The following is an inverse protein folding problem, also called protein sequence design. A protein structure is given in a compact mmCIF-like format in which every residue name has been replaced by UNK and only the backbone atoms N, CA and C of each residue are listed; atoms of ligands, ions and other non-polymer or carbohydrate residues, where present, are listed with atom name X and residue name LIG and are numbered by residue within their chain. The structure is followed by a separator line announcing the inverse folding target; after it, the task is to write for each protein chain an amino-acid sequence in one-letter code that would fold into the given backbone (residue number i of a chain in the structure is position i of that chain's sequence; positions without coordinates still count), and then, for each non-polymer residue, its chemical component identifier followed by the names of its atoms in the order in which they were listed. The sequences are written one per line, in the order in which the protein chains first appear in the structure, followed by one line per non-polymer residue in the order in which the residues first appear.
data_IF_472211469629
#
_entry.id   IF_472211469629
#
_cell.length_a   1.000
_cell.length_b   1.000
_cell.length_c   1.000
_cell.angle_alpha   90.00
_cell.angle_beta   90.00
_cell.angle_gamma   90.00
#
_symmetry.space_group_name_H-M   'P 1'
#
loop_
_entity.id
_entity.type
_entity.pdbx_description
1 polymer ?
#
# COMPACT_ATOMS: atom_id res chain seq x y z
N UNK A 1 -10.08 70.34 -28.23
CA UNK A 1 -10.73 70.86 -29.19
C UNK A 1 -9.91 69.61 -29.97
N UNK A 2 -10.77 69.30 -31.14
CA UNK A 2 -10.31 67.80 -32.12
C UNK A 2 -9.86 66.26 -31.76
N UNK A 3 -10.51 65.59 -31.63
CA UNK A 3 -11.18 64.80 -32.62
C UNK A 3 -11.01 63.12 -33.12
N UNK A 4 -12.22 62.24 -32.57
CA UNK A 4 -11.95 60.83 -32.57
C UNK A 4 -11.82 60.19 -34.20
N UNK A 5 -12.09 58.88 -34.28
CA UNK A 5 -11.44 57.80 -34.49
C UNK A 5 -11.49 56.94 -35.79
N UNK A 6 -10.72 56.02 -35.81
CA UNK A 6 -10.97 54.92 -36.79
C UNK A 6 -11.13 53.66 -36.60
N UNK A 7 -12.51 52.75 -36.56
CA UNK A 7 -12.64 51.26 -36.52
C UNK A 7 -12.00 50.76 -38.17
N UNK A 8 -11.48 49.66 -37.96
CA UNK A 8 -11.63 48.36 -38.63
C UNK A 8 -12.20 47.22 -38.08
N UNK A 9 -13.58 46.80 -38.74
CA UNK A 9 -14.11 46.16 -39.36
C UNK A 9 -13.52 45.36 -40.20
N UNK A 10 -13.49 44.07 -40.50
CA UNK A 10 -14.25 42.78 -40.41
C UNK A 10 -14.73 42.11 -41.41
N UNK A 11 -14.11 40.89 -42.22
CA UNK A 11 -15.35 40.23 -42.64
C UNK A 11 -15.23 38.58 -42.04
N UNK A 12 -15.55 37.89 -42.28
CA UNK A 12 -16.43 36.51 -42.26
C UNK A 12 -16.32 36.08 -43.84
N UNK A 13 -15.86 34.78 -43.65
CA UNK A 13 -16.39 33.54 -44.89
C UNK A 13 -16.56 32.79 -44.84
N UNK A 14 -17.51 32.27 -45.17
CA UNK A 14 -18.19 30.95 -44.70
C UNK A 14 -18.17 29.95 -46.08
N UNK A 15 -17.65 29.00 -45.91
CA UNK A 15 -18.03 28.01 -47.38
C UNK A 15 -17.47 26.65 -47.00
N UNK A 16 -19.22 25.77 -46.44
CA UNK A 16 -19.81 24.99 -47.42
C UNK A 16 -19.17 23.60 -48.04
N UNK A 17 -19.17 22.47 -47.60
CA UNK A 17 -19.77 20.96 -47.49
C UNK A 17 -19.65 20.27 -48.73
N UNK A 18 -18.83 18.99 -48.36
CA UNK A 18 -19.52 18.19 -49.28
C UNK A 18 -19.40 17.00 -49.03
N UNK A 19 -20.39 15.95 -49.05
CA UNK A 19 -21.58 14.90 -49.11
C UNK A 19 -21.24 13.74 -50.27
N UNK A 20 -21.25 12.14 -49.08
CA UNK A 20 -21.43 11.35 -49.81
C UNK A 20 -20.49 10.46 -51.22
N UNK A 21 -19.76 9.31 -50.15
CA UNK A 21 -20.66 8.29 -51.21
C UNK A 21 -20.65 6.70 -50.37
N UNK A 22 -21.67 5.71 -50.40
CA UNK A 22 -21.80 4.97 -50.05
C UNK A 22 -21.37 3.15 -51.25
N UNK A 23 -20.76 2.05 -50.40
CA UNK A 23 -20.67 1.24 -52.10
C UNK A 23 -20.10 -0.09 -51.38
N UNK A 24 -20.89 -1.43 -50.55
CA UNK A 24 -20.58 -2.51 -51.51
C UNK A 24 -20.99 -3.46 -50.51
N UNK A 25 -22.29 -4.40 -51.19
CA UNK A 25 -22.67 -5.25 -50.79
C UNK A 25 -22.65 -6.51 -51.77
N UNK A 26 -22.42 -8.06 -51.52
CA UNK A 26 -22.49 -8.82 -52.20
C UNK A 26 -22.02 -10.18 -51.48
N UNK A 27 -22.60 -11.13 -50.82
CA UNK A 27 -23.32 -12.36 -51.99
C UNK A 27 -21.91 -13.48 -52.71
N UNK A 28 -22.00 -14.58 -52.37
CA UNK A 28 -22.84 -15.48 -51.78
C UNK A 28 -21.82 -16.84 -51.43
N UNK A 29 -21.93 -18.30 -51.80
CA UNK A 29 -21.97 -19.28 -51.23
C UNK A 29 -21.08 -20.50 -50.72
N UNK A 30 -21.27 -21.75 -50.12
CA UNK A 30 -20.78 -23.13 -50.16
C UNK A 30 -20.54 -23.78 -49.16
N UNK A 31 -20.82 -24.82 -48.03
CA UNK A 31 -20.74 -26.19 -47.72
C UNK A 31 -18.90 -26.63 -47.83
N UNK A 32 -18.87 -27.33 -47.18
CA UNK A 32 -19.59 -28.51 -46.17
C UNK A 32 -18.33 -29.20 -45.12
N UNK A 33 -19.03 -29.89 -44.33
CA UNK A 33 -18.03 -30.76 -43.53
C UNK A 33 -17.11 -30.30 -43.32
N UNK A 34 -16.08 -30.17 -42.04
CA UNK A 34 -16.12 -31.85 -41.54
C UNK A 34 -16.29 -31.84 -39.55
N UNK A 35 -16.62 -32.79 -39.07
CA UNK A 35 -16.89 -33.07 -37.71
C UNK A 35 -15.36 -32.73 -36.70
N UNK A 36 -14.98 -31.78 -36.17
CA UNK A 36 -14.73 -32.25 -34.92
C UNK A 36 -15.01 -31.44 -33.69
N UNK A 37 -15.71 -32.14 -32.77
CA UNK A 37 -15.72 -31.65 -31.43
C UNK A 37 -14.51 -31.36 -30.76
N UNK A 38 -14.45 -30.32 -30.94
CA UNK A 38 -13.01 -29.78 -30.16
C UNK A 38 -13.81 -28.98 -28.60
N UNK A 39 -14.34 -30.04 -28.33
CA UNK A 39 -14.58 -30.08 -26.29
C UNK A 39 -13.08 -29.46 -26.22
N UNK A 40 -13.39 -27.91 -25.75
CA UNK A 40 -11.83 -27.66 -25.61
C UNK A 40 -12.59 -27.20 -23.89
N UNK A 41 -12.68 -28.48 -22.97
CA UNK A 41 -12.75 -28.20 -21.22
C UNK A 41 -11.21 -27.70 -21.19
N UNK A 42 -11.07 -26.67 -21.05
CA UNK A 42 -10.12 -26.20 -19.87
C UNK A 42 -10.82 -26.55 -18.76
N UNK A 43 -10.67 -27.99 -18.72
CA UNK A 43 -10.83 -28.46 -17.09
C UNK A 43 -10.22 -27.39 -16.27
N UNK A 44 -11.03 -26.86 -15.37
CA UNK A 44 -10.88 -26.19 -14.02
C UNK A 44 -10.59 -27.35 -13.62
N UNK A 45 -9.10 -27.92 -13.11
CA UNK A 45 -9.09 -29.08 -12.35
C UNK A 45 -9.56 -28.45 -10.32
N UNK A 46 -10.05 -29.38 -10.03
CA UNK A 46 -10.31 -28.95 -8.98
C UNK A 46 -9.43 -28.44 -8.02
N UNK A 47 -9.86 -27.73 -7.43
CA UNK A 47 -8.39 -26.98 -6.06
C UNK A 47 -8.19 -27.68 -4.85
N UNK A 48 -7.60 -28.78 -5.13
CA UNK A 48 -7.75 -29.66 -3.90
C UNK A 48 -6.18 -31.04 -4.39
N UNK A 49 -4.98 -30.35 -5.00
CA UNK A 49 -3.84 -31.55 -4.49
C UNK A 49 -2.51 -30.39 -4.52
N UNK A 50 -1.98 -30.19 -3.16
CA UNK A 50 -1.38 -31.34 -2.56
C UNK A 50 -0.86 -30.17 -1.44
N UNK A 51 -1.66 -30.27 0.38
CA UNK A 51 -0.94 -31.33 1.17
C UNK A 51 -2.22 -32.03 1.39
N UNK A 52 -1.86 -32.99 0.92
CA UNK A 52 -3.12 -34.73 1.91
C UNK A 52 -4.74 -34.66 1.10
N UNK A 53 -4.18 -35.11 0.12
CA UNK A 53 -5.43 -35.62 -0.29
C UNK A 53 -6.46 -36.82 0.67
N UNK A 54 -7.87 -36.64 0.46
CA UNK A 54 -8.40 -37.94 1.19
C UNK A 54 -8.29 -39.00 0.64
N UNK A 55 -7.41 -39.96 1.42
CA UNK A 55 -7.33 -41.61 0.21
C UNK A 55 -5.51 -42.33 0.05
N UNK A 56 -5.01 -41.31 0.57
CA UNK A 56 -3.54 -41.56 0.51
C UNK A 56 -2.87 -42.42 1.93
N UNK A 57 -3.04 -44.07 1.98
CA UNK A 57 -2.18 -44.53 2.72
C UNK A 57 -0.94 -44.07 2.60
N UNK A 58 -0.53 -43.32 3.03
CA UNK A 58 1.35 -43.39 2.83
C UNK A 58 1.68 -41.92 2.53
N UNK A 59 2.20 -41.36 2.89
CA UNK A 59 3.09 -40.23 2.87
C UNK A 59 3.33 -38.75 3.20
N UNK A 60 2.57 -38.27 4.04
CA UNK A 60 2.61 -37.16 4.67
C UNK A 60 2.52 -36.61 6.18
N UNK A 61 3.16 -36.21 6.80
CA UNK A 61 3.06 -36.04 8.19
C UNK A 61 1.88 -35.18 8.97
N UNK A 62 0.89 -35.06 8.40
CA UNK A 62 -0.28 -33.85 8.90
C UNK A 62 -1.35 -34.91 9.84
N UNK A 63 -2.00 -33.92 10.49
CA UNK A 63 -2.94 -34.72 11.30
C UNK A 63 -3.27 -35.75 12.17
N UNK A 64 -2.03 -36.07 12.97
CA UNK A 64 -2.02 -36.88 14.73
C UNK A 64 -2.49 -36.06 15.42
N UNK A 65 -3.12 -36.50 16.70
CA UNK A 65 -3.17 -36.21 18.00
C UNK A 65 -1.24 -35.78 18.91
N UNK A 66 -1.72 -34.90 19.24
CA UNK A 66 -0.10 -34.09 19.87
C UNK A 66 0.50 -32.74 18.49
N UNK A 67 -0.19 -32.27 18.12
CA UNK A 67 0.36 -31.21 17.37
C UNK A 67 -0.52 -29.94 17.23
N UNK A 68 0.61 -28.52 16.73
CA UNK A 68 -0.17 -27.36 16.74
C UNK A 68 -1.01 -26.89 15.29
N UNK A 69 -1.96 -26.00 15.73
CA UNK A 69 -2.75 -25.93 14.23
C UNK A 69 -1.67 -25.07 13.41
N UNK A 70 -1.90 -25.10 11.85
CA UNK A 70 -1.25 -24.13 11.06
C UNK A 70 -2.47 -23.17 11.25
N UNK A 71 -2.43 -22.18 11.59
CA UNK A 71 -3.18 -20.48 11.86
C UNK A 71 -3.49 -19.99 10.31
N UNK A 72 -3.42 -20.47 9.52
CA UNK A 72 -3.43 -19.59 8.35
C UNK A 72 -3.80 -20.49 6.86
N UNK A 73 -3.94 -21.61 7.45
CA UNK A 73 -4.08 -22.52 6.45
C UNK A 73 -5.63 -22.68 6.16
N UNK A 74 -5.93 -22.90 4.70
CA UNK A 74 -7.49 -23.04 4.14
C UNK A 74 -8.42 -23.62 4.39
N UNK A 75 -7.57 -24.80 5.45
CA UNK A 75 -8.51 -25.63 5.76
C UNK A 75 -8.38 -25.80 7.36
N UNK A 76 -9.51 -26.38 7.95
CA UNK A 76 -9.46 -26.49 9.27
C UNK A 76 -8.60 -27.90 9.99
N UNK A 77 -7.91 -28.00 10.71
CA UNK A 77 -7.11 -29.12 11.58
C UNK A 77 -5.32 -29.28 10.80
N UNK A 78 -4.76 -28.70 9.80
CA UNK A 78 -3.46 -29.74 9.80
C UNK A 78 -2.71 -29.21 10.80
N UNK A 79 -1.92 -30.37 11.33
CA UNK A 79 -0.96 -29.80 12.28
C UNK A 79 0.78 -30.77 12.04
N UNK A 80 1.42 -29.96 12.37
CA UNK A 80 2.80 -30.41 11.92
C UNK A 80 3.67 -31.49 13.29
N UNK A 81 4.51 -32.10 13.10
CA UNK A 81 4.86 -32.51 14.08
C UNK A 81 5.67 -32.38 15.01
N UNK A 82 5.45 -32.42 16.61
CA UNK A 82 6.28 -31.83 17.74
C UNK A 82 8.11 -31.60 17.03
N UNK A 83 8.89 -30.50 17.43
CA UNK A 83 9.94 -29.72 17.31
C UNK A 83 9.57 -29.92 15.38
N UNK A 84 8.42 -29.19 14.83
CA UNK A 84 8.39 -28.85 13.79
C UNK A 84 6.60 -28.20 13.72
N UNK A 85 7.36 -26.39 12.77
CA UNK A 85 6.19 -25.59 12.24
C UNK A 85 5.61 -25.38 11.24
N UNK A 86 4.86 -25.18 10.89
CA UNK A 86 4.28 -24.90 10.00
C UNK A 86 4.36 -24.31 9.03
N UNK A 87 5.09 -23.87 7.90
CA UNK A 87 4.98 -22.86 6.81
C UNK A 87 4.77 -22.64 5.70
N UNK A 88 3.83 -21.39 4.94
CA UNK A 88 3.50 -21.24 3.64
C UNK A 88 4.97 -21.24 2.88
N UNK A 89 5.12 -22.12 1.82
CA UNK A 89 6.54 -22.18 1.18
C UNK A 89 5.87 -21.99 -0.26
N UNK A 90 4.54 -21.60 -0.78
CA UNK A 90 4.22 -21.25 -1.72
C UNK A 90 2.37 -20.55 -1.20
N UNK A 91 2.20 -19.34 -2.04
CA UNK A 91 0.36 -18.78 -1.95
C UNK A 91 -0.32 -20.13 -2.19
N UNK A 92 -0.20 -21.31 -2.63
CA UNK A 92 -1.06 -22.64 -2.64
C UNK A 92 -0.13 -23.79 -1.99
N UNK A 93 0.69 -23.53 -0.88
CA UNK A 93 1.96 -24.42 -0.85
C UNK A 93 2.01 -24.22 0.74
N UNK A 94 2.23 -25.63 1.72
CA UNK A 94 2.68 -25.20 3.54
C UNK A 94 3.29 -26.57 3.70
N UNK A 95 4.29 -26.57 4.37
CA UNK A 95 5.10 -27.53 4.45
C UNK A 95 5.35 -27.74 5.86
N UNK A 96 5.52 -28.67 6.92
CA UNK A 96 6.30 -28.88 8.26
C UNK A 96 7.73 -29.08 7.96
N UNK A 97 8.02 -27.53 8.51
CA UNK A 97 9.56 -27.43 8.72
C UNK A 97 10.24 -27.98 10.32
N UNK A 98 11.16 -27.99 10.21
CA UNK A 98 12.13 -28.47 11.74
C UNK A 98 11.61 -26.75 12.40
N UNK A 99 11.66 -27.04 13.58
CA UNK A 99 11.03 -25.68 14.47
C UNK A 99 12.05 -25.36 15.11
N UNK A 100 12.81 -24.00 14.81
CA UNK A 100 14.17 -23.58 15.29
C UNK A 100 14.44 -23.78 16.92
N UNK A 101 15.79 -25.14 16.95
CA UNK A 101 15.80 -25.14 18.36
C UNK A 101 15.71 -24.56 19.31
N UNK A 102 14.73 -24.62 20.52
CA UNK A 102 14.25 -24.08 21.46
C UNK A 102 15.74 -23.06 22.11
N UNK A 103 15.77 -22.21 21.96
CA UNK A 103 16.54 -21.31 22.44
C UNK A 103 16.24 -21.20 24.07
N UNK A 104 17.14 -21.86 24.82
CA UNK A 104 17.03 -21.99 26.33
C UNK A 104 17.70 -20.58 26.37
N UNK A 105 17.90 -19.45 27.56
CA UNK A 105 18.16 -18.75 28.01
C UNK A 105 19.60 -18.17 27.78
N UNK A 106 19.89 -17.27 26.29
CA UNK A 106 21.31 -16.67 26.05
C UNK A 106 21.80 -15.70 26.06
N UNK A 107 21.81 -14.82 26.57
CA UNK A 107 22.36 -13.64 26.33
C UNK A 107 23.30 -13.82 25.51
N UNK A 108 23.17 -13.55 24.15
CA UNK A 108 23.87 -13.68 23.02
C UNK A 108 23.98 -12.65 21.56
N UNK A 109 24.28 -11.73 21.32
CA UNK A 109 23.69 -10.85 20.60
C UNK A 109 23.25 -11.37 19.41
N UNK A 110 21.99 -11.32 18.61
CA UNK A 110 20.93 -11.92 17.82
C UNK A 110 20.61 -10.73 16.65
N UNK A 111 21.48 -10.96 15.78
CA UNK A 111 21.02 -9.65 14.63
C UNK A 111 19.81 -9.93 13.86
N UNK A 112 18.47 -9.40 15.12
CA UNK A 112 17.09 -9.96 14.51
C UNK A 112 16.15 -9.24 14.67
N UNK A 113 16.45 -8.12 16.00
CA UNK A 113 15.61 -7.27 16.36
C UNK A 113 15.54 -5.72 16.06
N UNK A 114 14.84 -5.30 16.34
CA UNK A 114 15.59 -3.42 16.69
C UNK A 114 16.35 -3.36 17.37
N UNK A 115 17.29 -2.39 17.76
CA UNK A 115 18.51 -1.83 18.07
C UNK A 115 18.01 -1.63 19.52
N UNK A 116 18.65 -1.68 20.75
CA UNK A 116 18.27 -1.05 21.48
C UNK A 116 18.04 0.07 21.88
N UNK A 117 16.97 0.76 22.70
CA UNK A 117 16.05 2.00 22.44
C UNK A 117 14.92 2.31 21.23
N UNK A 118 15.57 1.39 20.06
CA UNK A 118 13.88 1.55 19.27
C UNK A 118 13.25 0.30 19.39
N UNK A 119 11.72 0.51 19.29
CA UNK A 119 10.64 -0.01 19.13
C UNK A 119 10.19 -0.92 17.75
N UNK A 120 9.69 -1.77 17.72
CA UNK A 120 8.45 -2.48 16.70
C UNK A 120 7.59 -2.18 15.67
N UNK A 121 7.69 -1.46 14.90
CA UNK A 121 6.57 -1.22 13.68
C UNK A 121 6.90 -1.82 12.57
N UNK A 122 5.22 -1.76 11.77
CA UNK A 122 4.99 -1.94 10.95
C UNK A 122 5.25 -1.09 10.03
N UNK A 123 5.60 -1.47 8.53
CA UNK A 123 5.35 -0.29 7.52
C UNK A 123 4.51 -0.14 6.22
N UNK A 124 3.75 1.19 6.16
CA UNK A 124 3.30 1.11 4.95
C UNK A 124 3.50 2.03 4.29
N UNK A 125 3.44 2.64 2.89
CA UNK A 125 3.51 3.57 2.15
C UNK A 125 2.21 4.33 1.71
N UNK A 126 1.99 5.43 1.39
CA UNK A 126 1.08 6.17 0.83
C UNK A 126 1.98 7.56 -0.06
N UNK A 127 0.60 8.20 -0.80
CA UNK A 127 0.71 8.98 -1.68
C UNK A 127 -0.30 9.73 -1.33
N UNK A 128 0.35 11.10 -0.18
CA UNK A 128 -0.67 12.40 -0.16
C UNK A 128 -0.96 13.01 -1.70
N UNK A 129 -0.20 12.97 -2.84
CA UNK A 129 -0.78 13.43 -4.54
C UNK A 129 -0.35 12.52 -5.09
N UNK A 130 -1.48 11.28 -5.15
CA UNK A 130 -1.08 10.81 -5.69
C UNK A 130 -2.09 10.82 -7.38
N UNK A 131 -1.19 10.36 -8.71
CA UNK A 131 -1.19 10.20 -10.03
C UNK A 131 -2.95 9.85 -10.15
N UNK A 132 -4.05 11.14 -10.87
CA UNK A 132 -5.33 10.07 -10.91
C UNK A 132 -5.10 9.58 -11.74
N UNK A 133 -6.21 8.19 -11.19
CA UNK A 133 -6.95 6.78 -11.34
C UNK A 133 -5.15 6.07 -11.33
N UNK A 134 -5.01 5.90 -10.04
CA UNK A 134 -4.01 5.33 -9.41
C UNK A 134 -4.73 4.02 -8.13
N UNK A 135 -4.58 3.39 -8.07
CA UNK A 135 -4.92 2.47 -7.01
C UNK A 135 -5.07 3.70 -5.75
N UNK A 136 -3.85 4.40 -5.48
CA UNK A 136 -3.89 5.36 -4.36
C UNK A 136 -4.89 6.47 -4.25
N UNK A 137 -4.97 7.08 -5.41
CA UNK A 137 -6.28 7.70 -6.20
C UNK A 137 -7.63 7.00 -5.75
N UNK A 138 -7.99 6.11 -6.47
CA UNK A 138 -9.06 5.62 -6.38
C UNK A 138 -9.53 4.45 -5.38
N UNK A 139 -8.90 3.39 -5.21
CA UNK A 139 -9.07 2.31 -3.78
C UNK A 139 -8.66 3.06 -2.25
N UNK A 140 -7.56 3.59 -2.34
CA UNK A 140 -7.10 4.28 -0.91
C UNK A 140 -7.79 5.82 -0.55
N UNK A 141 -8.47 6.06 -1.22
CA UNK A 141 -9.29 7.55 -1.35
C UNK A 141 -8.30 8.64 -1.14
N UNK A 142 -6.96 8.48 -1.56
CA UNK A 142 -5.89 9.98 -1.82
C UNK A 142 -6.04 10.79 -2.36
N UNK A 143 -7.46 10.88 -3.82
CA UNK A 143 -7.63 11.94 -4.70
C UNK A 143 -8.65 12.46 -3.49
N UNK A 144 -9.47 11.72 -2.75
CA UNK A 144 -10.41 13.06 -2.26
C UNK A 144 -9.59 13.54 -0.62
N UNK A 145 -8.52 12.94 -0.23
CA UNK A 145 -7.71 13.36 1.00
C UNK A 145 -6.60 14.40 0.67
N UNK A 146 -6.26 14.53 -0.76
CA UNK A 146 -5.02 14.56 -0.75
C UNK A 146 -4.44 16.38 -0.62
N UNK A 147 -3.30 16.28 -0.08
CA UNK A 147 -3.08 17.51 0.65
C UNK A 147 -3.54 17.53 1.97
N UNK A 148 -4.48 16.74 2.78
CA UNK A 148 -5.05 17.13 3.63
C UNK A 148 -4.61 16.21 5.01
N UNK A 149 -4.64 16.24 5.99
CA UNK A 149 -3.81 15.65 7.09
C UNK A 149 -4.71 15.82 8.38
N UNK A 150 -4.92 14.79 9.32
CA UNK A 150 -5.68 14.32 10.15
C UNK A 150 -5.25 15.91 11.14
N UNK A 151 -3.93 16.50 11.61
CA UNK A 151 -3.94 17.42 12.69
C UNK A 151 -3.49 18.85 12.63
N UNK A 152 -3.86 18.76 10.98
CA UNK A 152 -3.59 19.73 10.49
C UNK A 152 -4.56 20.61 9.04
N UNK A 153 -5.37 21.41 10.03
CA UNK A 153 -6.62 22.02 8.78
C UNK A 153 -6.47 23.16 8.01
N UNK A 154 -6.51 22.77 6.66
CA UNK A 154 -6.04 24.02 5.75
C UNK A 154 -7.46 24.61 5.68
N UNK A 155 -8.98 24.70 6.35
CA UNK A 155 -9.86 25.02 5.81
C UNK A 155 -10.89 23.90 5.10
N UNK A 156 -12.33 24.09 5.27
CA UNK A 156 -13.51 23.78 4.25
C UNK A 156 -13.34 24.79 3.30
N UNK A 157 -13.27 25.87 3.16
CA UNK A 157 -13.56 26.96 2.13
C UNK A 157 -12.73 28.14 2.12
N UNK A 158 -12.74 28.34 1.18
CA UNK A 158 -11.79 30.01 1.26
C UNK A 158 -12.35 30.86 2.39
N UNK A 159 -11.39 31.78 2.67
CA UNK A 159 -9.93 31.73 2.50
C UNK A 159 -8.98 30.60 2.98
N UNK A 160 -8.03 29.99 2.64
CA UNK A 160 -7.73 29.13 3.43
C UNK A 160 -6.34 29.14 3.99
N UNK A 161 -6.46 28.85 5.29
CA UNK A 161 -5.53 28.88 6.73
C UNK A 161 -4.61 27.78 6.28
N UNK A 162 -3.19 28.42 7.56
CA UNK A 162 -2.38 27.77 7.56
C UNK A 162 -1.55 27.51 6.12
N UNK A 163 -1.46 28.56 5.06
CA UNK A 163 -0.45 27.85 4.16
C UNK A 163 -1.28 27.18 2.74
N UNK A 164 -2.57 26.46 3.24
CA UNK A 164 -3.06 25.60 2.25
C UNK A 164 -3.70 26.47 1.37
N UNK A 165 -3.96 25.97 0.20
CA UNK A 165 -4.74 26.63 -1.20
C UNK A 165 -5.62 26.14 -1.62
N UNK A 166 -6.57 27.02 -2.04
CA UNK A 166 -7.67 26.33 -2.83
C UNK A 166 -7.53 25.57 -3.98
N UNK A 167 -7.50 23.95 -4.22
CA UNK A 167 -6.87 23.57 -5.02
C UNK A 167 -8.38 22.59 -5.47
N UNK A 168 -9.00 21.97 -6.18
CA UNK A 168 -9.68 20.95 -6.46
C UNK A 168 -10.70 21.18 -5.39
N UNK A 169 -11.35 22.61 -5.23
CA UNK A 169 -12.60 22.97 -5.01
C UNK A 169 -12.25 22.36 -3.13
N UNK A 170 -11.44 22.13 -2.21
CA UNK A 170 -10.63 22.05 -1.09
C UNK A 170 -9.76 22.69 -0.52
N UNK A 171 -9.44 23.47 0.93
CA UNK A 171 -7.79 23.79 0.97
C UNK A 171 -6.93 22.75 1.64
N UNK A 172 -6.17 22.53 0.17
CA UNK A 172 -4.98 21.41 0.45
C UNK A 172 -3.46 22.69 0.32
N UNK A 173 -3.05 21.19 1.03
CA UNK A 173 -1.37 21.75 1.32
C UNK A 173 -0.31 21.35 0.27
N UNK A 174 0.18 22.60 -1.02
CA UNK A 174 0.80 21.97 -1.62
C UNK A 174 1.73 21.34 -1.57
N UNK A 175 2.52 20.38 -2.77
CA UNK A 175 3.18 19.54 -2.24
C UNK A 175 4.46 19.04 -1.90
N UNK A 176 4.94 20.82 -2.30
CA UNK A 176 6.13 21.44 -1.91
C UNK A 176 6.30 21.47 -0.60
N UNK A 177 5.06 21.96 0.10
CA UNK A 177 4.61 22.46 1.70
C UNK A 177 5.11 20.73 2.10
N UNK A 178 4.26 19.86 1.88
CA UNK A 178 4.12 18.95 2.42
C UNK A 178 5.29 17.40 2.54
N UNK A 179 6.27 17.75 1.26
CA UNK A 179 7.70 17.37 0.83
C UNK A 179 8.57 17.95 2.32
N UNK A 180 8.00 19.17 2.87
CA UNK A 180 9.01 19.51 3.61
C UNK A 180 8.42 19.17 5.30
N UNK A 181 7.26 18.51 5.28
CA UNK A 181 6.74 18.34 6.77
C UNK A 181 7.43 16.67 6.91
N UNK A 182 8.20 16.02 5.63
CA UNK A 182 8.27 14.56 5.87
C UNK A 182 7.20 13.69 6.79
N UNK A 183 5.80 13.69 6.55
CA UNK A 183 4.72 12.97 6.82
C UNK A 183 4.69 11.76 7.41
N UNK A 184 4.07 11.20 8.29
CA UNK A 184 4.04 9.86 8.75
C UNK A 184 1.92 9.79 8.93
N UNK A 185 1.55 8.72 8.77
CA UNK A 185 0.57 8.72 9.75
C UNK A 185 0.26 7.24 10.32
N UNK A 186 -0.39 7.36 12.05
CA UNK A 186 -0.36 6.18 12.55
C UNK A 186 -2.20 5.75 12.12
N UNK A 187 -2.46 4.74 12.71
CA UNK A 187 -3.53 3.77 12.69
C UNK A 187 -4.56 4.64 13.35
N UNK A 188 -6.18 5.01 13.04
CA UNK A 188 -6.81 5.38 13.61
C UNK A 188 -7.41 5.05 14.57
N UNK A 189 -7.26 3.41 14.63
CA UNK A 189 -7.61 2.65 16.30
C UNK A 189 -6.38 2.96 17.15
N UNK A 190 -5.12 3.62 16.63
CA UNK A 190 -4.16 3.48 18.17
C UNK A 190 -3.27 5.06 17.45
N UNK A 191 -4.02 6.19 18.09
CA UNK A 191 -3.55 7.32 17.98
C UNK A 191 -2.54 7.68 19.12
N UNK A 192 -2.09 6.55 19.49
CA UNK A 192 -0.28 6.89 20.16
C UNK A 192 0.65 7.60 19.67
N UNK A 193 0.91 7.43 18.53
CA UNK A 193 1.83 8.55 17.88
C UNK A 193 1.43 9.36 17.15
N UNK A 194 0.26 10.07 17.53
CA UNK A 194 -0.13 11.06 16.67
C UNK A 194 0.51 12.56 17.26
N UNK A 195 0.93 13.19 16.42
CA UNK A 195 1.42 14.98 17.06
C UNK A 195 3.14 14.40 17.61
N UNK A 196 3.59 13.06 16.99
CA UNK A 196 5.04 12.59 17.61
C UNK A 196 5.98 13.05 16.33
N UNK A 197 7.09 13.15 16.58
CA UNK A 197 8.25 12.99 15.69
C UNK A 197 8.94 11.76 15.98
N UNK A 198 9.49 11.09 14.88
CA UNK A 198 9.70 9.84 14.96
C UNK A 198 11.23 9.77 14.25
N UNK A 199 12.11 8.95 14.88
CA UNK A 199 13.13 8.35 13.83
C UNK A 199 12.80 6.98 13.60
N UNK A 200 12.68 6.55 12.15
CA UNK A 200 12.80 5.23 11.35
C UNK A 200 13.42 4.64 10.61
N UNK A 201 13.48 3.13 10.86
CA UNK A 201 14.38 2.62 10.11
C UNK A 201 13.91 1.61 9.86
N UNK A 202 13.90 0.76 8.67
CA UNK A 202 14.01 -1.06 7.88
C UNK A 202 14.68 -2.01 8.78
N UNK A 203 13.51 -2.54 9.12
CA UNK A 203 14.36 -3.51 10.58
C UNK A 203 15.24 -5.14 9.56
N UNK A 204 16.81 -4.93 10.34
CA UNK A 204 17.83 -5.76 9.46
C UNK A 204 17.96 -5.14 8.18
N UNK A 205 17.94 -3.89 7.88
CA UNK A 205 18.83 -3.07 6.59
C UNK A 205 19.51 -1.76 7.58
N UNK A 206 20.78 -1.99 7.96
CA UNK A 206 21.27 -1.12 8.94
C UNK A 206 21.79 0.28 7.77
N UNK A 207 21.46 1.59 7.93
CA UNK A 207 22.67 2.33 7.52
C UNK A 207 21.62 3.63 6.89
N UNK A 208 19.75 3.47 7.21
CA UNK A 208 18.92 4.32 6.71
C UNK A 208 17.67 4.85 7.66
N UNK A 209 18.20 5.98 8.17
CA UNK A 209 17.16 6.66 9.27
C UNK A 209 16.42 7.82 8.49
N UNK A 210 14.90 8.07 8.76
CA UNK A 210 14.63 9.57 8.03
C UNK A 210 13.67 9.63 9.40
N UNK A 211 13.66 11.04 9.62
CA UNK A 211 13.07 11.47 10.64
C UNK A 211 11.49 11.95 9.99
N UNK A 212 10.49 11.56 10.77
CA UNK A 212 8.83 11.75 10.57
C UNK A 212 8.46 12.64 11.78
N UNK A 213 7.17 13.52 10.67
CA UNK A 213 6.32 14.00 11.86
C UNK A 213 4.96 13.47 11.46
N UNK A 214 4.24 12.56 12.79
CA UNK A 214 3.25 11.59 12.70
C UNK A 214 2.39 12.79 12.51
N UNK A 215 1.41 12.99 12.13
CA UNK A 215 0.41 13.88 12.02
C UNK A 215 -0.81 13.73 11.19
N UNK A 216 -1.32 12.67 10.82
CA UNK A 216 -1.97 12.14 10.24
C UNK A 216 -2.85 10.85 10.78
N UNK A 217 -3.50 10.08 9.88
CA UNK A 217 -4.14 8.83 10.61
C UNK A 217 -4.62 8.17 9.51
N UNK A 218 -4.22 6.93 9.20
CA UNK A 218 -4.68 5.63 8.72
C UNK A 218 -5.97 5.24 8.99
N UNK A 219 -7.32 5.49 8.26
CA UNK A 219 -8.37 5.23 9.28
C UNK A 219 -9.25 3.68 8.19
N UNK A 220 -9.38 2.78 8.22
CA UNK A 220 -10.20 1.96 7.71
C UNK A 220 -10.91 2.07 7.00
N UNK A 221 -11.79 3.09 7.22
CA UNK A 221 -13.19 3.75 6.70
C UNK A 221 -12.24 3.95 5.18
N UNK A 222 -10.98 4.45 5.13
CA UNK A 222 -10.55 5.03 3.37
C UNK A 222 -10.17 3.85 2.93
N UNK A 223 -9.84 3.12 3.46
CA UNK A 223 -8.85 1.40 2.42
C UNK A 223 -9.60 0.19 2.73
N UNK A 224 -11.13 -0.02 3.42
CA UNK A 224 -11.53 -1.06 3.92
C UNK A 224 -11.02 -1.94 4.82
N UNK A 225 -10.24 -1.63 5.86
CA UNK A 225 -9.93 -2.43 6.87
C UNK A 225 -8.53 -2.60 6.99
N UNK A 226 -7.44 -1.97 5.85
CA UNK A 226 -6.06 -1.95 5.28
C UNK A 226 -5.36 -1.69 6.75
N UNK A 227 -5.63 -0.70 7.44
CA UNK A 227 -4.98 0.06 8.43
C UNK A 227 -4.99 -1.10 9.69
N UNK A 228 -5.98 -1.73 9.70
CA UNK A 228 -6.43 -2.77 11.01
C UNK A 228 -5.30 -3.89 10.77
N UNK A 229 -5.74 -4.35 9.06
CA UNK A 229 -4.75 -5.76 8.74
C UNK A 229 -3.19 -5.15 8.91
N UNK A 230 -2.75 -4.10 8.06
CA UNK A 230 -1.60 -3.81 8.13
C UNK A 230 -0.43 -3.91 9.55
N UNK A 231 -1.80 -3.26 11.02
CA UNK A 231 -0.76 -3.55 11.91
C UNK A 231 -1.45 -4.83 12.84
N UNK A 232 -1.86 -6.00 11.99
CA UNK A 232 -1.89 -7.31 12.69
C UNK A 232 -2.62 -7.27 13.45
N UNK A 233 -3.97 -6.05 13.37
CA UNK A 233 -4.89 -5.88 14.25
C UNK A 233 -4.73 -5.45 15.33
N UNK A 234 -3.93 -4.31 15.73
CA UNK A 234 -3.25 -3.49 16.69
C UNK A 234 -1.78 -3.98 17.17
N UNK A 235 -1.42 -5.22 16.73
CA UNK A 235 -0.14 -6.08 17.66
C UNK A 235 0.91 -5.50 17.37
N UNK A 236 0.98 -4.40 16.34
CA UNK A 236 2.13 -3.70 16.25
C UNK A 236 1.46 -1.76 15.38
N UNK A 237 2.33 -1.02 16.14
CA UNK A 237 2.41 0.33 15.80
C UNK A 237 2.33 0.39 14.28
N UNK A 238 1.35 0.91 13.38
CA UNK A 238 1.54 1.05 12.22
C UNK A 238 2.00 3.00 12.18
N UNK A 239 3.40 2.65 10.79
CA UNK A 239 4.20 4.06 10.68
C UNK A 239 3.31 3.84 9.44
N UNK A 240 2.67 4.25 8.55
CA UNK A 240 2.69 4.75 7.27
C UNK A 240 3.26 5.66 6.81
N UNK A 241 4.27 5.89 5.43
CA UNK A 241 5.30 6.66 5.57
C UNK A 241 4.61 7.08 4.28
N UNK A 242 4.43 8.51 4.08
CA UNK A 242 4.24 9.42 3.15
C UNK A 242 5.19 9.14 1.99
N UNK A 243 5.01 9.62 0.66
CA UNK A 243 5.86 9.28 -0.51
C UNK A 243 7.59 9.97 -0.23
N UNK A 244 7.07 10.83 0.25
CA UNK A 244 8.57 11.45 0.51
C UNK A 244 9.65 10.97 1.36
N UNK A 245 9.50 10.88 2.95
CA UNK A 245 10.17 10.09 3.66
C UNK A 245 10.31 8.63 3.51
N UNK A 246 9.31 7.87 2.88
CA UNK A 246 9.38 6.96 2.39
C UNK A 246 10.41 6.61 1.05
N UNK A 247 10.77 7.81 0.11
CA UNK A 247 11.71 7.90 -0.60
C UNK A 247 13.15 7.85 0.18
N UNK A 248 13.10 8.72 0.81
CA UNK A 248 14.40 8.78 1.69
C UNK A 248 14.50 7.82 2.20
N UNK A 249 13.96 6.74 2.84
CA UNK A 249 13.98 5.78 3.21
C UNK A 249 14.91 4.42 2.34
N UNK A 250 13.77 4.14 1.55
CA UNK A 250 14.13 3.04 0.75
C UNK A 250 14.70 3.85 -0.58
N UNK A 251 15.11 4.66 -0.85
CA UNK A 251 15.89 5.05 -2.34
C UNK A 251 15.11 5.18 -3.63
N UNK A 252 14.06 4.93 -3.43
CA UNK A 252 13.30 5.24 -4.97
C UNK A 252 13.51 6.58 -5.22
N UNK A 253 12.99 6.87 -6.65
CA UNK A 253 12.71 8.44 -7.36
C UNK A 253 11.34 9.08 -7.49
N UNK A 254 10.64 9.46 -6.17
CA UNK A 254 9.49 9.82 -6.11
C UNK A 254 8.99 11.25 -7.35
N UNK A 255 9.89 11.73 -7.51
CA UNK A 255 9.47 12.83 -9.18
C UNK A 255 9.22 11.78 -10.55
N UNK A 256 9.41 10.74 -10.50
CA UNK A 256 9.63 10.09 -11.51
C UNK A 256 7.91 10.78 -12.34
N UNK A 257 8.57 10.60 -14.35
CA UNK A 257 6.53 11.41 -14.46
C UNK A 257 6.22 10.33 -14.50
N UNK A 258 6.32 8.69 -14.20
CA UNK A 258 5.66 7.48 -13.90
C UNK A 258 5.39 7.12 -12.67
N UNK A 259 5.67 7.62 -11.41
CA UNK A 259 5.87 7.47 -9.86
C UNK A 259 4.64 6.82 -9.46
N UNK A 260 4.34 5.58 -8.61
CA UNK A 260 3.28 4.97 -8.36
C UNK A 260 3.66 4.30 -6.99
N UNK A 261 3.67 4.88 -6.30
CA UNK A 261 3.01 4.04 -4.81
C UNK A 261 2.81 2.87 -4.46
N UNK A 262 2.20 2.83 -5.37
CA UNK A 262 1.77 0.89 -5.22
C UNK A 262 3.11 0.27 -6.14
N UNK A 263 3.58 0.46 -6.64
CA UNK A 263 4.42 -0.04 -7.50
C UNK A 263 6.61 -0.19 -7.14
N UNK A 264 6.16 0.65 -5.52
CA UNK A 264 7.90 0.62 -5.11
C UNK A 264 8.11 -0.78 -4.43
N UNK A 265 8.77 -1.37 -4.56
CA UNK A 265 9.73 -2.81 -3.81
C UNK A 265 9.77 -2.33 -2.15
N UNK A 266 8.56 -3.14 -1.56
CA UNK A 266 8.90 -3.39 -0.14
C UNK A 266 10.00 -4.21 0.31
N UNK A 267 10.90 -3.87 1.40
CA UNK A 267 11.77 -4.80 2.05
C UNK A 267 10.39 -5.77 3.34
N UNK A 268 9.68 -7.13 2.63
CA UNK A 268 8.91 -7.30 3.08
C UNK A 268 9.09 -8.18 4.65
N UNK A 269 7.94 -7.97 5.30
CA UNK A 269 8.55 -8.14 6.92
C UNK A 269 8.90 -9.29 6.80
N UNK A 270 8.18 -10.67 6.33
CA UNK A 270 7.93 -11.89 6.62
C UNK A 270 7.64 -12.57 7.74
N UNK A 271 8.20 -13.48 8.63
CA UNK A 271 7.60 -13.82 9.37
C UNK A 271 8.02 -12.58 10.80
N UNK A 272 8.35 -11.18 10.49
CA UNK A 272 9.21 -10.60 11.53
C UNK A 272 7.78 -9.72 12.23
N UNK A 273 6.96 -10.10 11.45
CA UNK A 273 5.51 -9.32 12.03
C UNK A 273 4.42 -10.27 11.98
N UNK A 274 4.00 -11.49 12.28
CA UNK A 274 3.03 -12.05 12.81
C UNK A 274 1.58 -11.62 12.94
N UNK A 275 0.66 -12.24 12.43
CA UNK A 275 -0.80 -11.66 12.22
C UNK A 275 -0.91 -10.19 10.82
N UNK A 276 0.35 -9.44 11.38
CA UNK A 276 0.16 -8.35 9.61
C UNK A 276 0.41 -9.09 8.44
N UNK A 277 0.46 -8.36 7.37
CA UNK A 277 0.00 -9.37 5.82
C UNK A 277 1.36 -9.13 5.61
N UNK A 278 2.56 -10.03 5.51
CA UNK A 278 3.79 -9.88 5.79
C UNK A 278 4.61 -9.60 3.88
N UNK A 279 3.83 -9.49 2.73
CA UNK A 279 3.99 -8.78 1.84
C UNK A 279 3.53 -7.72 1.13
N UNK A 280 2.18 -6.65 2.31
CA UNK A 280 2.23 -5.79 2.02
C UNK A 280 2.94 -4.82 2.98
N UNK A 281 3.10 -5.54 4.27
CA UNK A 281 4.19 -4.26 5.02
C UNK A 281 5.74 -4.48 4.97
N UNK A 282 6.42 -3.57 6.11
CA UNK A 282 7.62 -3.70 6.25
C UNK A 282 7.85 -3.88 7.52
N UNK A 283 8.70 -4.65 7.77
CA UNK A 283 9.50 -4.84 9.35
C UNK A 283 10.11 -3.24 9.55
N UNK A 284 9.65 -2.47 10.45
CA UNK A 284 9.96 -1.15 10.81
C UNK A 284 10.51 -1.21 12.34
N UNK A 285 11.64 -0.42 12.96
CA UNK A 285 11.87 -0.03 14.37
C UNK A 285 12.15 1.40 14.19
N UNK A 286 11.45 1.88 14.71
CA UNK A 286 11.01 3.33 15.35
C UNK A 286 12.00 3.33 16.47
N UNK A 287 12.28 5.10 16.70
CA UNK A 287 12.13 5.70 18.29
C UNK A 287 11.39 6.94 18.40
N UNK A 288 10.61 7.12 18.98
CA UNK A 288 10.52 8.43 19.69
C UNK A 288 11.48 9.35 20.07
N UNK A 289 11.34 10.74 18.66
CA UNK A 289 12.64 12.11 19.28
C UNK A 289 12.01 13.27 20.01
N UNK A 290 10.26 12.91 20.11
CA UNK A 290 9.47 14.58 21.18
C UNK A 290 8.23 14.86 20.32
N UNK A 291 8.04 15.58 20.42
CA UNK A 291 6.72 16.09 19.75
C UNK A 291 6.89 17.02 18.66
N UNK A 292 5.79 16.79 17.83
CA UNK A 292 5.62 17.84 16.40
C UNK A 292 4.93 18.85 16.99
N UNK A 293 4.85 20.25 16.88
CA UNK A 293 4.09 20.96 17.38
C UNK A 293 3.21 21.13 15.68
N UNK A 294 2.12 20.85 15.81
CA UNK A 294 1.22 20.97 14.83
C UNK A 294 0.95 21.84 14.46
N UNK A 295 0.87 23.03 15.30
CA UNK A 295 0.48 24.38 15.36
C UNK A 295 0.71 25.39 14.67
N UNK A 296 2.11 25.31 14.44
CA UNK A 296 2.93 26.40 13.75
C UNK A 296 3.57 25.17 12.42
N UNK A 297 3.14 25.50 11.26
CA UNK A 297 3.49 24.89 9.84
C UNK A 297 5.02 25.57 10.18
N UNK A 298 6.14 25.91 10.16
CA UNK A 298 7.13 26.15 11.00
C UNK A 298 7.58 24.91 11.51
N UNK A 299 7.17 24.52 13.16
CA UNK A 299 8.00 23.84 13.93
C UNK A 299 8.02 22.71 13.43
N UNK A 300 7.82 21.63 12.37
CA UNK A 300 8.14 20.31 12.20
C UNK A 300 8.50 20.45 10.35
N UNK A 301 9.42 21.68 10.46
CA UNK A 301 10.72 21.83 9.71
C UNK A 301 11.90 21.27 10.81
#
# INVERSE_FOLDING_TARGET
MWSSPLLLLGTCCLLALEVARPGHASLLPQRSHDRMLVTSSTGTIAAWKQCGGKGSSGGGNCGRAGFGPCVDAAWSSPTCKAGSVCRRSTEWWWQCEPAPPDSGSGSGSGSGGCPAGWLTAVGTLYDSWPRPSSPECVAFKGCAWAGQFSTTNGGRSPPCGNGAKWLNKACRFPEDVVRGWSVAATAARDTTLLGRKLEVAVQGAPGRVVRVNVIDVCSDSDCDGCCSANSGKGAYRLIDLEKWPASALLGFNATAANFDINKVPKPAAGSLRPGAPGGSVMALCYRDVGKCDVKASNSCK
#
